data_IF_166533622588
#
_entry.id   IF_166533622588
#
_cell.length_a   1.000
_cell.length_b   1.000
_cell.length_c   1.000
_cell.angle_alpha   90.00
_cell.angle_beta   90.00
_cell.angle_gamma   90.00
#
_symmetry.space_group_name_H-M   'P 1'
#
loop_
_entity.id
_entity.type
_entity.pdbx_description
1 polymer ?
#
# COMPACT_ATOMS: atom_id res chain seq x y z
N UNK A 1 9.16 6.97 3.06
CA UNK A 1 9.85 6.00 3.92
C UNK A 1 11.61 6.29 4.52
N UNK A 2 11.69 5.56 5.38
CA UNK A 2 12.78 5.92 5.85
C UNK A 2 13.76 5.36 5.07
N UNK A 3 14.60 6.11 4.57
CA UNK A 3 15.59 5.38 3.46
C UNK A 3 16.56 4.36 3.95
N UNK A 4 16.88 4.51 5.68
CA UNK A 4 17.84 4.02 6.84
C UNK A 4 17.13 2.18 6.63
N UNK A 5 15.47 1.80 6.33
CA UNK A 5 14.96 1.13 6.57
C UNK A 5 14.36 0.27 5.74
N UNK A 6 14.60 0.92 4.39
CA UNK A 6 14.82 0.39 2.99
C UNK A 6 16.15 -1.10 2.99
N UNK A 7 17.16 0.68 3.15
CA UNK A 7 18.45 -0.26 3.50
C UNK A 7 18.60 -1.09 3.97
N UNK A 8 18.05 -1.31 5.61
CA UNK A 8 18.28 -2.47 6.14
C UNK A 8 17.25 -3.28 5.93
N UNK A 9 16.31 -3.84 4.99
CA UNK A 9 15.53 -4.84 4.59
C UNK A 9 15.99 -5.02 3.16
N UNK A 10 16.96 -4.84 2.70
CA UNK A 10 17.70 -5.09 1.74
C UNK A 10 18.94 -5.35 1.97
N UNK A 11 19.78 -5.43 2.81
CA UNK A 11 20.96 -5.49 3.75
C UNK A 11 20.15 -7.42 4.20
N UNK A 12 19.08 -7.43 5.09
CA UNK A 12 18.34 -8.31 5.49
C UNK A 12 18.38 -9.51 4.40
N UNK A 13 17.80 -9.20 3.44
CA UNK A 13 17.36 -9.95 2.00
C UNK A 13 18.65 -10.50 1.67
N UNK A 14 19.96 -9.34 1.79
CA UNK A 14 20.77 -10.19 1.05
C UNK A 14 21.83 -11.12 1.65
N UNK A 15 21.95 -10.77 3.25
CA UNK A 15 21.82 -12.18 4.55
C UNK A 15 21.09 -13.14 4.48
N UNK A 16 19.94 -13.19 3.93
CA UNK A 16 19.04 -14.41 3.86
C UNK A 16 19.26 -15.16 2.45
N UNK A 17 19.82 -14.28 1.31
CA UNK A 17 20.50 -14.84 -0.18
C UNK A 17 21.71 -15.86 0.36
N UNK A 18 22.47 -15.32 1.40
CA UNK A 18 23.55 -16.19 1.39
C UNK A 18 23.77 -16.35 3.13
N UNK A 19 22.47 -17.21 3.13
CA UNK A 19 22.40 -17.81 4.41
C UNK A 19 22.66 -19.43 4.28
N UNK A 20 23.25 -20.63 5.48
CA UNK A 20 23.13 -22.01 4.80
C UNK A 20 21.79 -22.34 5.25
N UNK A 21 21.35 -22.88 4.82
CA UNK A 21 19.81 -23.52 4.72
C UNK A 21 19.84 -24.08 6.49
N UNK A 22 18.48 -23.88 7.11
CA UNK A 22 17.83 -23.82 8.45
C UNK A 22 18.81 -22.73 9.70
N UNK A 23 19.36 -21.57 8.83
CA UNK A 23 19.58 -20.67 10.31
C UNK A 23 18.83 -19.58 9.52
N UNK A 24 18.26 -19.43 8.76
CA UNK A 24 17.09 -18.35 8.29
C UNK A 24 16.31 -17.87 9.35
N UNK A 25 15.65 -18.87 10.22
CA UNK A 25 15.11 -18.37 11.38
C UNK A 25 15.77 -17.43 12.69
N UNK A 26 16.60 -18.08 12.93
CA UNK A 26 17.93 -17.23 13.53
C UNK A 26 17.86 -15.69 13.23
N UNK A 27 18.08 -15.50 11.82
CA UNK A 27 18.24 -14.41 11.28
C UNK A 27 17.24 -13.69 11.46
N UNK A 28 15.87 -13.83 11.10
CA UNK A 28 14.53 -13.34 11.33
C UNK A 28 14.37 -13.15 12.34
N UNK A 29 14.95 -13.87 13.75
CA UNK A 29 14.18 -13.63 15.28
C UNK A 29 15.60 -12.37 15.60
N UNK A 30 16.48 -12.30 15.19
CA UNK A 30 17.76 -11.26 15.21
C UNK A 30 17.12 -9.48 14.59
N UNK A 31 15.93 -10.00 13.88
CA UNK A 31 15.47 -8.38 12.77
C UNK A 31 13.93 -8.99 12.77
N UNK A 32 13.45 -9.37 14.21
CA UNK A 32 11.99 -9.22 14.48
C UNK A 32 11.84 -7.77 14.23
N UNK A 33 12.03 -6.73 14.68
CA UNK A 33 12.16 -5.53 14.25
C UNK A 33 11.36 -4.72 12.66
N UNK A 34 12.00 -5.79 11.59
CA UNK A 34 12.00 -5.14 10.67
C UNK A 34 10.95 -6.90 9.68
N UNK A 35 10.26 -7.43 10.42
CA UNK A 35 9.40 -8.62 10.33
C UNK A 35 8.08 -7.58 10.15
N UNK A 36 7.64 -6.97 8.84
CA UNK A 36 6.58 -6.52 8.48
C UNK A 36 6.18 -6.50 7.02
N UNK A 37 4.98 -6.24 6.59
CA UNK A 37 4.51 -6.14 4.91
C UNK A 37 5.66 -5.43 3.96
N UNK A 38 6.62 -4.20 5.04
CA UNK A 38 7.64 -3.61 4.00
C UNK A 38 8.81 -4.70 3.41
N UNK A 39 8.79 -5.51 4.33
CA UNK A 39 10.22 -6.57 4.03
C UNK A 39 9.58 -7.22 2.91
N UNK A 40 8.03 -8.21 3.14
CA UNK A 40 7.52 -8.90 2.18
C UNK A 40 7.40 -8.36 0.88
N UNK A 41 7.22 -7.06 0.87
CA UNK A 41 7.33 -6.56 -0.68
C UNK A 41 8.68 -5.80 -1.24
N UNK A 42 9.79 -5.69 -0.55
CA UNK A 42 10.88 -5.35 -0.61
C UNK A 42 11.90 -6.93 -0.93
N UNK A 43 11.03 -8.16 -0.56
CA UNK A 43 11.16 -9.31 -1.30
C UNK A 43 11.06 -9.52 -2.43
N UNK A 44 9.67 -9.10 -3.03
CA UNK A 44 9.19 -9.24 -4.18
C UNK A 44 9.98 -8.43 -5.19
N UNK A 45 10.64 -7.43 -4.95
CA UNK A 45 10.98 -6.62 -5.36
C UNK A 45 12.65 -7.02 -5.85
N UNK A 46 13.04 -8.19 -5.40
CA UNK A 46 14.42 -8.23 -5.12
C UNK A 46 14.16 -9.25 -6.22
N UNK A 47 12.66 -9.90 -6.19
CA UNK A 47 12.98 -11.36 -6.48
C UNK A 47 12.64 -10.99 -8.09
N UNK A 48 11.77 -10.26 -8.17
CA UNK A 48 11.46 -9.68 -9.83
C UNK A 48 12.64 -9.14 -10.46
N UNK A 49 13.97 -8.55 -9.67
CA UNK A 49 14.89 -7.99 -10.00
C UNK A 49 15.84 -9.66 -10.51
N UNK A 50 15.82 -10.61 -9.49
CA UNK A 50 16.62 -11.93 -9.80
C UNK A 50 15.88 -12.46 -11.02
N UNK A 51 14.65 -12.63 -10.96
CA UNK A 51 14.06 -13.07 -12.52
C UNK A 51 14.55 -12.48 -13.53
N UNK A 52 14.80 -10.94 -13.77
CA UNK A 52 15.30 -10.64 -14.83
C UNK A 52 16.54 -10.92 -15.43
N UNK A 53 17.00 -11.11 -14.39
CA UNK A 53 18.71 -12.11 -14.25
C UNK A 53 18.99 -13.14 -14.57
N UNK A 54 17.48 -14.42 -14.84
CA UNK A 54 17.76 -15.68 -14.97
C UNK A 54 18.05 -16.01 -13.59
N UNK A 55 18.23 -15.30 -12.38
CA UNK A 55 19.03 -16.61 -10.94
C UNK A 55 17.39 -17.21 -10.62
N UNK A 56 18.10 -18.18 -10.15
CA UNK A 56 16.90 -19.21 -9.25
C UNK A 56 16.74 -18.75 -7.91
N UNK A 57 17.41 -18.01 -7.26
CA UNK A 57 16.80 -17.18 -6.08
C UNK A 57 15.61 -16.51 -6.05
N UNK A 58 15.09 -16.46 -7.26
CA UNK A 58 13.83 -15.81 -7.30
C UNK A 58 12.81 -16.35 -7.08
N UNK A 59 12.21 -17.45 -7.30
CA UNK A 59 11.45 -18.55 -6.92
C UNK A 59 11.72 -18.05 -5.69
N UNK A 60 12.69 -18.92 -5.26
CA UNK A 60 12.85 -19.30 -3.38
C UNK A 60 12.33 -18.16 -2.99
N UNK A 61 12.53 -17.24 -3.04
CA UNK A 61 12.18 -15.56 -2.14
C UNK A 61 10.75 -15.48 -2.55
N UNK A 62 10.16 -15.75 -3.44
CA UNK A 62 8.89 -15.55 -3.37
C UNK A 62 8.07 -16.71 -2.82
N UNK A 63 8.51 -17.74 -2.47
CA UNK A 63 8.30 -18.64 -1.88
C UNK A 63 8.22 -18.74 -0.17
N UNK A 64 9.51 -17.62 0.64
CA UNK A 64 9.67 -17.47 1.33
C UNK A 64 8.98 -16.39 1.94
N UNK A 65 8.60 -15.34 1.09
CA UNK A 65 8.14 -14.08 1.29
C UNK A 65 6.61 -14.56 1.73
N UNK A 66 5.56 -15.67 0.89
CA UNK A 66 4.70 -16.19 1.12
C UNK A 66 4.49 -16.94 2.79
N UNK A 67 5.61 -17.84 3.12
CA UNK A 67 5.84 -18.11 4.61
C UNK A 67 5.73 -17.27 5.27
N UNK A 68 6.49 -16.63 4.96
CA UNK A 68 6.85 -15.45 5.78
C UNK A 68 5.50 -14.53 6.63
N UNK A 69 4.73 -14.17 5.21
CA UNK A 69 3.55 -13.38 5.60
C UNK A 69 2.16 -13.80 5.86
N UNK A 70 1.85 -15.70 5.91
CA UNK A 70 1.67 -16.47 6.28
C UNK A 70 1.81 -16.57 8.36
N UNK A 71 2.66 -16.18 8.59
CA UNK A 71 3.84 -16.28 9.92
C UNK A 71 3.74 -15.41 10.57
N UNK A 72 3.49 -14.08 10.24
CA UNK A 72 3.48 -12.76 10.61
C UNK A 72 2.06 -12.57 10.44
N UNK A 73 0.77 -13.32 10.05
CA UNK A 73 -0.86 -13.29 9.98
C UNK A 73 -0.96 -12.08 9.13
N UNK A 74 0.01 -11.90 7.90
CA UNK A 74 -0.54 -11.16 6.74
C UNK A 74 -1.21 -11.57 5.41
N UNK A 75 -1.15 -13.38 6.15
CA UNK A 75 -2.28 -14.12 4.84
C UNK A 75 -3.95 -13.76 5.18
N UNK A 76 -3.88 -13.17 6.11
CA UNK A 76 -5.69 -13.36 6.06
C UNK A 76 -6.20 -12.75 4.77
N UNK A 77 -6.69 -13.60 3.85
CA UNK A 77 -7.14 -13.96 2.51
C UNK A 77 -8.31 -12.23 2.26
N UNK A 78 -7.96 -11.61 1.84
CA UNK A 78 -8.28 -9.98 1.44
C UNK A 78 -9.92 -10.39 1.12
N UNK A 79 -11.05 -9.90 1.72
CA UNK A 79 -12.00 -10.05 1.16
C UNK A 79 -12.21 -9.77 -0.13
N UNK A 80 -12.36 -10.62 -1.07
CA UNK A 80 -12.73 -9.79 -2.15
C UNK A 80 -14.20 -9.63 -2.65
N UNK A 81 -13.84 -9.03 -4.10
CA UNK A 81 -15.25 -8.75 -4.52
C UNK A 81 -15.78 -6.61 -4.32
N UNK A 82 -16.28 -6.78 -4.80
CA UNK A 82 -16.52 -5.11 -5.27
C UNK A 82 -17.24 -4.40 -3.38
N UNK A 83 -17.88 -5.40 -3.15
CA UNK A 83 -18.78 -4.73 -1.54
C UNK A 83 -17.49 -4.63 -0.87
N UNK A 84 -16.33 -6.05 -0.79
CA UNK A 84 -15.30 -5.41 0.19
C UNK A 84 -14.69 -4.86 -0.42
N UNK A 85 -14.47 -4.01 -1.46
CA UNK A 85 -13.63 -3.22 -2.21
C UNK A 85 -14.34 -1.97 -1.65
N UNK A 86 -14.93 -1.65 -1.61
CA UNK A 86 -16.23 -0.12 -1.22
C UNK A 86 -15.70 -0.36 0.48
N UNK A 87 -15.28 -1.18 1.21
CA UNK A 87 -15.39 -1.41 2.60
C UNK A 87 -14.11 -0.61 2.91
N UNK A 88 -13.01 -1.55 2.45
CA UNK A 88 -11.64 -1.08 2.60
C UNK A 88 -11.58 0.52 2.15
N UNK A 89 -12.03 1.38 1.19
CA UNK A 89 -11.87 2.10 0.54
C UNK A 89 -12.35 3.26 1.55
N UNK A 90 -13.39 2.89 2.19
CA UNK A 90 -14.25 3.87 3.35
C UNK A 90 -13.47 3.61 4.63
N UNK A 91 -12.62 2.24 4.68
CA UNK A 91 -12.01 2.56 6.11
C UNK A 91 -10.62 2.97 6.04
N UNK A 92 -10.24 3.01 4.58
CA UNK A 92 -9.02 3.45 4.10
C UNK A 92 -8.74 5.38 3.79
N UNK A 93 -9.97 6.18 4.04
CA UNK A 93 -10.27 7.41 3.81
C UNK A 93 -10.59 8.11 5.11
N UNK A 94 -11.43 6.81 6.31
CA UNK A 94 -11.07 6.84 7.32
C UNK A 94 -9.87 7.16 8.22
N UNK A 95 -9.06 6.13 8.07
CA UNK A 95 -7.48 5.68 8.79
C UNK A 95 -6.68 7.03 8.23
N UNK A 96 -6.59 7.75 6.87
CA UNK A 96 -6.44 9.03 6.20
C UNK A 96 -6.95 9.76 7.19
N UNK A 97 -8.00 10.02 7.45
CA UNK A 97 -8.87 11.55 8.48
C UNK A 97 -8.02 11.39 9.91
N UNK A 98 -8.00 9.59 10.34
CA UNK A 98 -7.73 10.06 11.86
C UNK A 98 -5.95 10.03 12.00
N UNK A 99 -5.51 9.75 11.18
CA UNK A 99 -3.52 9.79 11.18
C UNK A 99 -3.26 10.86 10.31
N UNK A 100 -4.55 12.29 10.57
CA UNK A 100 -3.97 13.19 9.42
C UNK A 100 -3.10 13.23 8.62
N UNK A 101 -3.05 12.02 7.73
CA UNK A 101 -2.48 11.97 6.43
C UNK A 101 -1.13 11.33 6.58
N UNK A 102 -0.76 11.36 7.85
CA UNK A 102 0.66 10.54 8.21
C UNK A 102 0.86 9.19 8.03
N UNK A 103 2.07 9.53 7.00
CA UNK A 103 2.50 8.27 6.29
C UNK A 103 3.35 7.13 6.94
N UNK A 104 3.83 7.96 7.74
CA UNK A 104 4.79 6.52 8.39
C UNK A 104 4.04 5.64 9.56
N UNK A 105 2.24 6.10 9.56
CA UNK A 105 1.16 5.56 10.35
C UNK A 105 0.33 4.96 9.54
N UNK A 106 -0.22 5.03 8.34
CA UNK A 106 -0.85 4.67 7.77
C UNK A 106 -0.08 3.63 6.69
N UNK A 107 0.97 3.97 6.13
CA UNK A 107 1.28 2.79 5.24
C UNK A 107 2.10 1.78 5.65
N UNK A 108 2.13 1.14 7.19
CA UNK A 108 2.80 -0.42 7.73
C UNK A 108 1.18 -1.10 7.91
N UNK A 109 -0.36 0.03 7.88
CA UNK A 109 -1.23 -0.80 7.96
C UNK A 109 -1.94 -0.94 6.52
N UNK A 110 -1.63 -0.16 5.47
CA UNK A 110 -2.01 -0.42 3.92
C UNK A 110 -1.52 -1.65 3.73
N UNK A 111 0.23 -2.10 4.19
CA UNK A 111 0.91 -3.00 3.79
C UNK A 111 0.71 -4.39 4.03
N UNK A 112 -0.61 -4.38 5.19
CA UNK A 112 -1.03 -5.65 5.68
C UNK A 112 -2.32 -6.27 4.75
N UNK A 113 -2.64 -4.86 3.83
CA UNK A 113 -4.30 -5.05 3.04
C UNK A 113 -3.92 -4.78 1.88
N UNK A 114 -2.62 -5.07 1.31
CA UNK A 114 -1.77 -4.69 0.48
C UNK A 114 -2.79 -5.33 -1.41
N UNK A 115 -3.34 -6.16 -0.88
CA UNK A 115 -3.89 -7.24 -2.24
C UNK A 115 -5.36 -6.40 -1.91
N UNK A 116 -5.98 -5.56 -1.30
CA UNK A 116 -7.65 -4.75 -1.64
C UNK A 116 -7.46 -3.41 -2.40
N UNK A 117 -5.37 -3.13 -2.66
CA UNK A 117 -5.31 -2.21 -3.81
C UNK A 117 -5.34 -2.65 -5.53
N UNK A 118 -6.71 -3.48 -5.26
CA UNK A 118 -6.15 -4.25 -6.85
C UNK A 118 -7.71 -3.18 -7.76
N UNK A 119 -7.97 -4.29 -8.92
CA UNK A 119 -8.72 -3.74 -10.04
C UNK A 119 -10.28 -3.17 -9.33
N UNK A 120 -10.61 -4.03 -8.37
CA UNK A 120 -11.94 -4.09 -8.13
C UNK A 120 -12.00 -2.70 -7.10
N UNK A 121 -11.29 -2.27 -6.63
CA UNK A 121 -10.79 -0.73 -5.47
C UNK A 121 -10.58 0.07 -6.68
N UNK A 122 -10.38 -0.20 -7.64
CA UNK A 122 -10.12 0.65 -9.08
C UNK A 122 -11.76 1.10 -9.89
N UNK A 123 -12.31 -0.01 -9.59
CA UNK A 123 -13.31 -0.31 -10.33
C UNK A 123 -14.89 0.69 -8.79
N UNK A 124 -14.61 0.52 -7.95
CA UNK A 124 -15.40 0.94 -6.99
C UNK A 124 -15.24 2.57 -6.46
N UNK A 125 -13.97 2.86 -6.59
CA UNK A 125 -13.30 4.25 -6.21
C UNK A 125 -14.65 5.28 -6.70
N UNK A 126 -14.67 5.77 -7.75
CA UNK A 126 -15.21 6.65 -8.69
C UNK A 126 -16.90 6.79 -8.04
N UNK A 127 -17.48 5.74 -8.25
CA UNK A 127 -18.92 5.46 -7.45
C UNK A 127 -18.85 6.24 -6.28
N UNK A 128 -17.83 4.91 -4.96
CA UNK A 128 -17.97 5.63 -3.57
C UNK A 128 -17.75 7.23 -3.33
N UNK A 129 -17.06 7.84 -4.49
CA UNK A 129 -16.53 8.61 -4.31
C UNK A 129 -17.51 9.69 -4.35
N UNK A 130 -18.29 9.75 -5.60
CA UNK A 130 -19.54 10.47 -5.78
C UNK A 130 -20.58 10.68 -5.24
N UNK A 131 -20.71 9.65 -4.35
CA UNK A 131 -21.71 9.00 -3.22
C UNK A 131 -21.75 9.80 -1.78
N UNK A 132 -20.31 9.76 -1.48
CA UNK A 132 -19.90 10.64 -0.42
C UNK A 132 -19.70 12.48 -0.50
N UNK A 133 -19.48 12.50 -1.91
CA UNK A 133 -19.41 14.09 -2.46
C UNK A 133 -20.82 15.04 -2.26
N UNK A 134 -22.02 13.86 -2.23
CA UNK A 134 -23.59 14.17 -2.38
C UNK A 134 -24.03 15.55 -0.76
N UNK A 135 -23.28 15.40 0.33
CA UNK A 135 -23.24 15.74 1.36
C UNK A 135 -23.31 17.43 0.94
N UNK A 136 -23.58 18.36 2.45
CA UNK A 136 -23.17 19.73 2.58
C UNK A 136 -22.20 20.28 2.05
N UNK A 137 -22.42 21.84 1.47
CA UNK A 137 -20.44 22.54 1.22
C UNK A 137 -19.53 22.04 2.10
N UNK A 138 -19.48 22.03 2.92
CA UNK A 138 -18.27 21.83 3.96
C UNK A 138 -18.47 20.23 4.15
N UNK A 139 -18.88 19.39 4.01
CA UNK A 139 -18.77 17.72 3.98
C UNK A 139 -17.52 17.75 2.80
N UNK A 140 -18.80 18.08 1.50
CA UNK A 140 -18.08 17.85 0.33
C UNK A 140 -16.72 18.20 0.33
N UNK A 141 -16.16 19.45 0.63
CA UNK A 141 -15.03 19.61 0.36
C UNK A 141 -14.37 19.38 1.55
N UNK A 142 -14.32 18.84 2.74
CA UNK A 142 -14.03 18.07 3.57
C UNK A 142 -13.66 16.92 2.99
N UNK A 143 -14.56 16.01 2.22
CA UNK A 143 -14.27 14.76 2.15
C UNK A 143 -13.48 14.96 0.36
N UNK A 144 -13.47 15.85 -0.34
CA UNK A 144 -12.57 16.17 -1.48
C UNK A 144 -11.02 15.95 -1.06
N UNK A 145 -10.84 17.05 -0.11
CA UNK A 145 -9.34 16.71 0.70
C UNK A 145 -8.97 15.63 1.20
N UNK A 146 -9.80 14.59 1.88
CA UNK A 146 -9.49 13.72 1.92
C UNK A 146 -9.26 12.78 0.57
N UNK A 147 -9.85 12.45 -0.35
CA UNK A 147 -9.44 11.98 -1.39
C UNK A 147 -8.45 12.62 -2.48
N UNK A 148 -8.16 13.94 -2.23
CA UNK A 148 -6.78 14.43 -2.99
C UNK A 148 -5.93 13.98 -2.09
N UNK A 149 -5.38 14.03 -0.48
CA UNK A 149 -5.09 13.08 0.35
C UNK A 149 -4.48 11.69 0.15
N UNK A 150 -5.35 11.06 -0.04
CA UNK A 150 -5.45 9.84 -0.55
C UNK A 150 -4.71 9.44 -1.62
N UNK A 151 -5.11 10.14 -2.79
CA UNK A 151 -4.06 10.32 -4.08
C UNK A 151 -2.69 10.75 -3.54
N UNK A 152 -2.21 11.42 -2.68
CA UNK A 152 -0.61 11.93 -2.60
C UNK A 152 -0.22 10.83 -1.74
N UNK A 153 -1.08 10.27 -0.97
CA UNK A 153 -0.37 8.75 -0.42
C UNK A 153 -0.23 7.59 -1.15
N UNK A 154 -1.46 7.09 -1.94
CA UNK A 154 -1.17 6.06 -2.81
C UNK A 154 -0.42 6.03 -3.60
N UNK A 155 0.32 7.15 -4.60
CA UNK A 155 0.94 7.86 -5.25
C UNK A 155 2.69 7.27 -4.94
N UNK A 156 2.45 7.36 -3.48
CA UNK A 156 4.03 7.40 -2.57
C UNK A 156 4.02 6.21 -2.45
N UNK A 157 2.81 5.39 -1.81
CA UNK A 157 2.94 3.98 -1.60
C UNK A 157 4.00 3.12 -2.51
N UNK A 158 4.57 2.57 -1.47
CA UNK A 158 6.04 2.07 -1.75
C UNK A 158 5.61 0.40 -2.45
N UNK A 159 4.43 0.05 -1.66
CA UNK A 159 4.02 -1.65 -1.93
C UNK A 159 2.92 -1.23 -2.84
N UNK A 160 3.06 -2.23 -3.50
CA UNK A 160 1.45 -2.67 -4.47
C UNK A 160 2.06 -2.93 -5.88
N UNK A 161 1.12 -2.50 -6.74
CA UNK A 161 1.36 -2.92 -8.37
C UNK A 161 1.54 -1.10 -8.61
N UNK A 162 2.77 -0.24 -9.02
CA UNK A 162 3.11 0.82 -9.66
C UNK A 162 2.25 1.34 -10.62
N UNK A 163 1.42 0.64 -11.46
CA UNK A 163 0.76 1.43 -12.44
C UNK A 163 -0.87 1.20 -11.75
N UNK A 164 -0.95 0.81 -10.67
CA UNK A 164 -2.18 0.81 -10.42
C UNK A 164 -2.28 1.19 -9.13
N UNK A 165 -1.16 1.53 -8.35
CA UNK A 165 -1.32 3.03 -7.37
C UNK A 165 -1.46 4.00 -7.90
N UNK A 166 -0.96 4.61 -9.07
CA UNK A 166 -0.95 5.65 -10.41
C UNK A 166 -2.30 6.30 -10.52
N UNK A 167 -3.05 4.97 -11.08
CA UNK A 167 -4.38 5.03 -11.77
C UNK A 167 -5.08 4.95 -10.50
N UNK A 168 -5.15 4.64 -9.19
CA UNK A 168 -5.74 5.30 -8.20
C UNK A 168 -5.74 6.36 -7.66
N UNK A 169 -4.81 7.00 -7.67
CA UNK A 169 -4.34 8.52 -7.78
C UNK A 169 -4.96 9.03 -8.22
N UNK A 170 -4.72 8.92 -9.60
CA UNK A 170 -5.74 9.97 -10.90
C UNK A 170 -7.25 9.37 -10.38
N UNK A 171 -7.57 8.59 -10.44
CA UNK A 171 -9.20 8.52 -10.21
C UNK A 171 -9.36 9.61 -8.63
N UNK A 172 -8.99 9.05 -7.94
CA UNK A 172 -8.93 9.85 -6.15
C UNK A 172 -8.49 11.34 -6.37
N UNK A 173 -7.82 11.69 -7.12
CA UNK A 173 -7.80 13.45 -7.78
C UNK A 173 -8.90 13.90 -8.64
N UNK A 174 -9.29 13.64 -9.79
CA UNK A 174 -10.69 13.28 -10.45
C UNK A 174 -11.62 13.45 -10.15
N UNK A 175 -11.96 12.70 -8.82
CA UNK A 175 -12.74 13.14 -7.62
C UNK A 175 -12.78 14.32 -6.97
N UNK A 176 -11.41 14.38 -6.12
CA UNK A 176 -11.38 15.47 -5.77
C UNK A 176 -11.76 17.18 -6.17
N UNK A 177 -11.10 16.86 -7.23
CA UNK A 177 -10.95 18.05 -8.62
C UNK A 177 -13.08 18.51 -8.91
N UNK A 178 -13.67 17.87 -8.82
CA UNK A 178 -15.19 18.52 -9.10
C UNK A 178 -15.38 19.14 -8.00
N UNK A 179 -14.82 19.41 -6.96
CA UNK A 179 -15.27 19.77 -6.11
C UNK A 179 -13.70 21.35 -5.54
N UNK A 180 -12.63 21.13 -5.34
CA UNK A 180 -11.63 21.46 -5.27
C UNK A 180 -11.09 22.21 -6.24
N UNK A 181 -11.98 23.03 -7.48
CA UNK A 181 -11.37 23.25 -8.70
C UNK A 181 -10.34 24.98 -8.08
N UNK A 182 -9.69 24.94 -9.67
CA UNK A 182 -8.80 26.08 -9.26
C UNK A 182 -9.75 27.60 -9.42
N UNK A 183 -10.74 27.64 -10.01
CA UNK A 183 -11.83 28.81 -9.80
C UNK A 183 -12.19 28.69 -8.24
N UNK A 184 -12.77 27.49 -7.32
CA UNK A 184 -13.58 27.74 -5.95
C UNK A 184 -12.26 27.77 -5.26
N UNK A 185 -11.37 27.08 -5.36
CA UNK A 185 -10.17 27.24 -4.68
C UNK A 185 -8.88 27.23 -4.78
N UNK A 186 -8.59 28.08 -5.26
CA UNK A 186 -7.15 28.56 -5.97
C UNK A 186 -5.71 28.22 -5.23
N UNK A 187 -5.71 28.06 -3.70
CA UNK A 187 -4.83 27.88 -3.19
C UNK A 187 -4.83 26.21 -2.82
N UNK A 188 -5.90 25.53 -3.10
CA UNK A 188 -6.37 23.96 -2.06
C UNK A 188 -6.42 23.31 -3.01
N UNK A 189 -5.87 23.56 -4.46
CA UNK A 189 -6.22 22.55 -5.83
C UNK A 189 -5.45 22.13 -6.14
#
# INVERSE_FOLDING_TARGET
MDEQRMQAYVALIGQLLNCPQGQEGELLQAHADLLDAGLIATIDQVAAYLESQKSGSAQWLRGFAAQLAEAIGLQQSAPQGTEAARQFFLETLQLITDKRGNSQQIYPLWARQQTCFDTDLLAVLPTVAAQLLQGETEQRTFIAAVLGEFGNLIQQFPLGIRWLNLELGIAAYEQSLQVRTREAMPVDW
#
